data_IF_786325551185
#
_entry.id   IF_786325551185
#
_cell.length_a   1.000
_cell.length_b   1.000
_cell.length_c   1.000
_cell.angle_alpha   90.00
_cell.angle_beta   90.00
_cell.angle_gamma   90.00
#
_symmetry.space_group_name_H-M   'P 1'
#
loop_
_entity.id
_entity.type
_entity.pdbx_description
1 polymer ?
#
# COMPACT_ATOMS: atom_id res chain seq x y z
N UNK A 1 -46.48 37.03 -27.94
CA UNK A 1 -45.13 37.32 -26.98
C UNK A 1 -45.31 35.83 -26.18
N UNK A 2 -44.65 35.06 -27.12
CA UNK A 2 -43.96 33.58 -26.16
C UNK A 2 -42.74 33.60 -25.97
N UNK A 3 -41.91 33.64 -25.12
CA UNK A 3 -40.49 32.95 -24.51
C UNK A 3 -40.55 31.45 -23.69
N UNK A 4 -40.04 30.65 -24.21
CA UNK A 4 -39.96 29.85 -24.26
C UNK A 4 -38.53 29.64 -23.23
N UNK A 5 -38.12 29.63 -22.26
CA UNK A 5 -36.64 29.14 -21.39
C UNK A 5 -36.76 28.16 -21.05
N UNK A 6 -35.95 27.23 -21.34
CA UNK A 6 -35.37 26.27 -20.59
C UNK A 6 -33.71 26.05 -21.02
N UNK A 7 -33.43 26.79 -19.85
CA UNK A 7 -32.10 26.26 -20.01
C UNK A 7 -32.24 25.04 -19.65
N UNK A 8 -31.41 23.88 -19.84
CA UNK A 8 -30.78 22.58 -19.38
C UNK A 8 -29.44 22.97 -19.20
N UNK A 9 -29.11 22.98 -17.92
CA UNK A 9 -27.46 23.16 -17.40
C UNK A 9 -27.55 21.53 -17.75
N UNK A 10 -26.39 21.60 -18.72
CA UNK A 10 -26.31 20.01 -18.22
C UNK A 10 -25.45 19.77 -16.68
N UNK A 11 -25.94 18.28 -16.36
CA UNK A 11 -25.46 17.95 -15.09
C UNK A 11 -23.83 17.61 -15.19
N UNK A 12 -23.50 17.97 -14.36
CA UNK A 12 -21.93 17.51 -14.19
C UNK A 12 -22.00 16.17 -14.47
N UNK A 13 -21.55 15.40 -15.36
CA UNK A 13 -21.23 13.68 -15.23
C UNK A 13 -20.76 13.48 -14.52
N UNK A 14 -20.97 12.70 -13.19
CA UNK A 14 -20.33 11.69 -12.81
C UNK A 14 -19.17 11.20 -13.04
N UNK A 15 -18.10 11.53 -13.47
CA UNK A 15 -16.57 10.91 -13.15
C UNK A 15 -16.61 9.92 -12.98
N UNK A 16 -17.59 9.35 -12.73
CA UNK A 16 -17.02 7.53 -11.91
C UNK A 16 -15.80 7.36 -13.23
N UNK A 17 -14.73 7.25 -12.40
CA UNK A 17 -13.38 6.57 -12.74
C UNK A 17 -14.21 5.26 -12.77
N UNK A 18 -14.48 4.59 -13.62
CA UNK A 18 -14.36 3.14 -14.25
C UNK A 18 -13.12 2.31 -13.77
N UNK A 19 -12.48 2.53 -13.36
CA UNK A 19 -11.23 1.25 -13.39
C UNK A 19 -12.09 0.26 -14.15
N UNK A 20 -11.54 0.22 -15.15
CA UNK A 20 -12.14 -1.37 -16.39
C UNK A 20 -11.75 -2.26 -15.84
N UNK A 21 -12.24 -3.33 -15.19
CA UNK A 21 -11.96 -4.19 -14.10
C UNK A 21 -10.40 -5.49 -14.46
N UNK A 22 -9.84 -4.60 -14.16
CA UNK A 22 -8.61 -4.75 -14.19
C UNK A 22 -8.54 -6.03 -12.93
N UNK A 23 -8.33 -7.19 -13.51
CA UNK A 23 -8.56 -8.69 -12.67
C UNK A 23 -7.44 -8.27 -11.72
N UNK A 24 -7.39 -8.91 -10.48
CA UNK A 24 -5.97 -8.84 -9.70
C UNK A 24 -6.35 -10.21 -9.69
N UNK A 25 -4.46 -10.44 -9.75
CA UNK A 25 -3.95 -11.76 -9.81
C UNK A 25 -2.99 -12.48 -9.10
N UNK A 26 -2.79 -11.56 -8.01
CA UNK A 26 -2.19 -12.31 -6.53
C UNK A 26 -2.62 -12.09 -5.60
N UNK A 27 -2.19 -12.71 -4.64
CA UNK A 27 -2.31 -12.44 -2.97
C UNK A 27 -1.10 -12.80 -2.45
N UNK A 28 -0.90 -11.57 -1.93
CA UNK A 28 0.50 -11.59 -1.34
C UNK A 28 0.17 -11.52 0.79
N UNK A 29 0.69 -12.44 1.10
CA UNK A 29 0.20 -12.25 2.49
C UNK A 29 1.72 -12.70 3.70
N UNK A 30 1.58 -12.33 4.79
CA UNK A 30 2.61 -12.98 5.47
C UNK A 30 1.60 -13.16 7.00
N UNK A 31 1.84 -14.25 7.31
CA UNK A 31 1.88 -14.93 8.56
C UNK A 31 3.06 -14.77 9.95
N UNK A 32 2.36 -14.07 10.98
CA UNK A 32 3.41 -14.23 11.92
C UNK A 32 3.49 -14.67 13.26
N UNK A 33 3.82 -14.87 14.18
CA UNK A 33 4.02 -15.26 15.33
C UNK A 33 4.04 -13.77 16.16
N UNK A 34 4.21 -12.90 15.81
CA UNK A 34 4.20 -11.21 16.36
C UNK A 34 2.88 -11.04 16.81
N UNK A 35 2.43 -10.74 17.87
CA UNK A 35 1.30 -10.26 18.48
C UNK A 35 1.24 -8.97 17.42
N UNK A 36 -0.14 -8.56 17.02
CA UNK A 36 -0.92 -7.73 16.32
C UNK A 36 -0.10 -6.09 16.11
N UNK A 37 0.13 -5.88 17.72
CA UNK A 37 0.77 -4.48 17.77
C UNK A 37 2.36 -4.28 17.67
N UNK A 38 2.70 -5.69 18.07
CA UNK A 38 4.37 -5.79 17.16
C UNK A 38 4.38 -5.81 15.73
N UNK A 39 3.55 -6.73 15.27
CA UNK A 39 3.59 -6.48 13.57
C UNK A 39 3.46 -5.54 13.43
N UNK A 40 2.44 -4.19 13.90
CA UNK A 40 2.09 -3.25 12.79
C UNK A 40 3.72 -2.29 13.34
N UNK A 41 4.13 -2.09 14.36
CA UNK A 41 5.30 -1.40 15.01
C UNK A 41 6.34 -1.93 13.98
N UNK A 42 6.83 -3.56 13.65
CA UNK A 42 7.43 -3.80 12.76
C UNK A 42 7.14 -2.85 11.17
N UNK A 43 6.09 -2.52 11.00
CA UNK A 43 5.58 -2.98 9.57
C UNK A 43 5.76 -0.87 9.76
N UNK A 44 5.51 -0.10 10.26
CA UNK A 44 5.54 0.92 10.72
C UNK A 44 6.66 2.06 11.41
N UNK A 45 6.76 1.79 12.56
CA UNK A 45 8.16 2.48 13.26
C UNK A 45 9.43 1.90 12.65
N UNK A 46 9.47 0.77 12.50
CA UNK A 46 10.74 -0.03 11.79
C UNK A 46 11.09 0.00 10.48
N UNK A 47 10.09 0.79 9.59
CA UNK A 47 10.25 0.86 8.45
C UNK A 47 11.41 0.92 7.81
N UNK A 48 12.68 2.24 8.44
CA UNK A 48 13.37 1.88 7.93
C UNK A 48 14.73 1.11 7.90
N UNK A 49 14.54 -0.09 8.45
CA UNK A 49 15.36 -0.99 8.95
C UNK A 49 15.11 -2.39 7.71
N UNK A 50 13.69 -2.20 7.01
CA UNK A 50 13.38 -3.48 6.19
C UNK A 50 13.02 -2.71 4.53
N UNK A 51 13.05 -1.28 4.35
CA UNK A 51 12.73 -0.89 3.66
C UNK A 51 13.24 -1.27 2.28
N UNK A 52 13.02 -2.12 1.22
CA UNK A 52 14.02 -2.33 0.39
C UNK A 52 14.66 -1.19 -0.47
N UNK A 53 16.50 -1.61 -0.28
CA UNK A 53 17.51 -0.64 -0.64
C UNK A 53 16.86 -0.77 -2.11
N UNK A 54 16.50 -1.08 -3.01
CA UNK A 54 16.36 -0.74 -4.52
C UNK A 54 15.01 0.31 -5.01
N UNK A 55 14.39 0.49 -3.86
CA UNK A 55 13.52 1.71 -3.90
C UNK A 55 14.11 2.95 -3.10
N UNK A 56 15.15 3.06 -2.56
CA UNK A 56 15.81 4.49 -2.47
C UNK A 56 16.59 4.93 -3.28
N UNK A 57 16.43 5.96 -3.27
CA UNK A 57 17.44 6.99 -4.14
C UNK A 57 18.71 6.92 -4.13
N UNK A 58 19.12 6.66 -2.78
CA UNK A 58 20.63 5.94 -2.54
C UNK A 58 20.76 5.28 -1.71
N UNK A 59 22.16 4.67 -2.00
CA UNK A 59 22.15 3.27 -0.68
C UNK A 59 22.57 3.73 0.67
N UNK A 60 22.79 4.97 1.21
CA UNK A 60 22.89 5.82 2.33
C UNK A 60 21.67 6.26 2.72
N UNK A 61 20.70 6.75 1.77
CA UNK A 61 19.63 7.07 2.06
C UNK A 61 18.65 6.06 3.43
N UNK A 62 17.92 6.72 4.02
CA UNK A 62 16.59 5.87 4.93
C UNK A 62 15.17 6.73 4.99
N UNK A 63 14.67 5.48 4.76
CA UNK A 63 13.69 6.10 4.89
C UNK A 63 12.37 6.04 6.58
N UNK A 64 11.73 6.95 6.65
CA UNK A 64 10.77 7.25 7.78
C UNK A 64 9.60 7.88 7.18
N UNK A 65 9.07 7.39 8.27
CA UNK A 65 7.27 7.08 8.02
C UNK A 65 6.77 8.62 9.15
N UNK A 66 6.43 9.67 8.23
CA UNK A 66 5.35 10.64 8.88
C UNK A 66 3.91 10.20 9.28
N UNK A 67 3.38 11.45 9.51
CA UNK A 67 1.82 11.35 9.43
C UNK A 67 1.03 11.04 8.06
N UNK A 68 1.64 11.95 7.69
CA UNK A 68 1.17 12.37 6.30
C UNK A 68 2.06 12.14 5.00
N UNK A 69 3.03 11.44 5.07
CA UNK A 69 4.25 10.99 4.29
C UNK A 69 5.06 10.12 4.24
N UNK A 70 5.50 9.36 3.50
CA UNK A 70 6.78 8.29 3.55
C UNK A 70 7.83 9.57 3.21
N UNK A 71 8.79 9.38 3.62
CA UNK A 71 9.79 10.33 3.61
C UNK A 71 11.30 9.64 3.16
N UNK A 72 12.14 9.96 2.37
CA UNK A 72 13.50 9.37 2.33
C UNK A 72 14.10 10.51 2.83
N UNK A 73 15.11 10.69 3.38
CA UNK A 73 16.28 11.22 3.68
C UNK A 73 17.49 10.66 3.03
N UNK A 74 18.15 11.33 2.52
CA UNK A 74 19.33 11.30 1.64
C UNK A 74 20.80 11.59 2.80
N UNK A 75 21.87 11.07 2.40
CA UNK A 75 23.21 11.65 3.15
C UNK A 75 23.63 12.93 3.36
N UNK A 76 23.08 13.42 2.31
CA UNK A 76 23.27 14.98 1.95
C UNK A 76 22.39 15.46 2.84
N UNK A 77 21.53 15.01 3.50
CA UNK A 77 20.57 15.55 4.23
C UNK A 77 19.34 16.26 3.58
N UNK A 78 18.92 15.83 2.18
CA UNK A 78 17.75 15.82 1.35
C UNK A 78 16.80 15.55 1.57
N UNK A 79 15.24 15.97 2.07
CA UNK A 79 14.54 15.25 1.93
C UNK A 79 13.75 15.15 0.88
N UNK A 80 12.78 13.40 0.23
CA UNK A 80 12.37 13.40 -0.64
C UNK A 80 10.91 12.36 -0.28
N UNK A 81 10.22 13.33 -1.14
CA UNK A 81 8.71 12.72 -0.68
C UNK A 81 8.62 11.11 -1.60
N UNK A 82 8.24 10.21 -1.11
CA UNK A 82 8.17 8.81 -1.41
C UNK A 82 6.92 8.58 -1.56
N UNK A 83 5.94 8.55 -0.81
CA UNK A 83 4.41 8.24 -0.72
C UNK A 83 3.94 9.62 0.13
N UNK A 84 2.31 9.48 -0.80
CA UNK A 84 1.74 10.01 0.74
C UNK A 84 0.87 9.13 0.94
N UNK A 85 0.52 9.27 2.81
CA UNK A 85 -0.03 8.36 3.42
C UNK A 85 -1.63 8.77 3.05
N UNK A 86 -2.53 7.78 2.42
CA UNK A 86 -3.77 7.90 2.45
C UNK A 86 -4.77 7.92 3.49
N UNK A 87 -4.45 6.81 4.41
CA UNK A 87 -4.84 6.24 5.36
C UNK A 87 -3.65 5.40 6.09
N UNK A 88 -3.96 5.81 7.21
CA UNK A 88 -2.87 5.14 8.61
C UNK A 88 -4.04 4.60 9.93
N UNK A 89 -4.47 3.13 10.29
CA UNK A 89 -5.15 3.39 11.46
C UNK A 89 -4.18 2.31 12.24
N UNK A 90 -4.15 2.41 13.58
CA UNK A 90 -3.10 1.77 13.87
C UNK A 90 -4.03 0.04 14.07
N UNK A 91 -2.66 -0.65 13.51
CA UNK A 91 -2.83 -2.08 14.25
C UNK A 91 -4.27 -2.44 13.00
N UNK A 92 -4.50 -1.99 11.89
CA UNK A 92 -5.76 -2.31 11.18
C UNK A 92 -4.92 -2.34 9.64
N UNK A 93 -4.79 -0.88 8.87
CA UNK A 93 -4.67 -0.30 7.61
C UNK A 93 -3.31 0.47 7.38
N UNK A 94 -2.54 0.56 6.58
CA UNK A 94 -1.65 1.20 6.23
C UNK A 94 -1.60 1.74 4.39
N UNK A 95 -2.08 3.14 3.97
CA UNK A 95 -2.06 3.35 2.39
C UNK A 95 -1.31 4.31 1.83
N UNK A 96 -0.58 3.90 1.38
CA UNK A 96 0.20 4.48 0.68
C UNK A 96 0.05 5.00 -0.85
N UNK A 97 -0.22 6.07 -1.45
CA UNK A 97 0.35 6.34 -3.10
C UNK A 97 1.51 7.11 -3.19
N UNK A 98 1.86 6.08 -4.00
CA UNK A 98 3.49 6.82 -4.15
C UNK A 98 3.59 8.48 -5.25
N UNK A 99 4.41 8.62 -4.89
CA UNK A 99 4.99 10.15 -6.30
C UNK A 99 5.30 9.68 -7.41
N UNK A 100 5.31 10.31 -8.19
CA UNK A 100 5.61 9.78 -9.42
C UNK A 100 7.43 10.27 -9.79
N UNK A 101 8.10 10.04 -10.27
CA UNK A 101 9.24 9.84 -10.78
C UNK A 101 10.44 9.14 -9.32
N UNK A 102 9.72 8.72 -8.36
CA UNK A 102 10.31 8.26 -7.24
C UNK A 102 10.61 6.42 -8.06
N UNK A 103 11.48 5.50 -7.58
CA UNK A 103 11.67 4.71 -7.49
C UNK A 103 10.74 3.56 -7.29
N UNK A 104 9.99 4.15 -5.91
CA UNK A 104 8.25 2.95 -5.69
C UNK A 104 7.30 3.19 -7.07
N UNK A 105 7.22 4.68 -7.02
CA UNK A 105 6.62 5.31 -8.12
C UNK A 105 6.42 4.81 -9.51
N UNK A 106 7.73 4.51 -10.20
CA UNK A 106 8.44 4.12 -11.39
C UNK A 106 7.74 2.40 -11.84
N UNK A 107 8.18 1.92 -10.36
CA UNK A 107 7.92 0.51 -10.26
C UNK A 107 6.41 0.19 -10.32
N UNK A 108 5.39 1.01 -9.88
CA UNK A 108 4.40 1.07 -9.66
C UNK A 108 3.95 1.50 -11.55
N UNK A 109 4.49 2.22 -12.17
CA UNK A 109 4.26 2.82 -13.55
C UNK A 109 3.12 3.99 -13.36
N UNK A 110 3.68 4.91 -12.45
CA UNK A 110 3.27 6.09 -11.54
C UNK A 110 3.62 7.12 -12.45
N UNK A 111 3.01 7.84 -13.46
CA UNK A 111 3.65 8.45 -14.31
C UNK A 111 2.99 10.30 -13.80
N UNK A 112 1.72 10.30 -13.33
CA UNK A 112 1.39 11.47 -12.68
C UNK A 112 0.66 11.23 -10.93
N UNK A 113 0.53 12.42 -10.41
CA UNK A 113 -0.46 12.06 -9.37
C UNK A 113 -1.18 11.64 -9.42
N UNK A 114 -1.40 10.65 -8.99
CA UNK A 114 -2.87 9.61 -9.27
C UNK A 114 -2.90 8.83 -7.51
N UNK A 115 -4.27 8.21 -7.83
CA UNK A 115 -4.45 7.78 -6.71
C UNK A 115 -4.62 6.30 -6.34
N UNK A 116 -3.15 5.81 -7.49
CA UNK A 116 -3.08 4.72 -7.22
C UNK A 116 -1.92 4.53 -6.07
N UNK A 117 -2.85 3.54 -5.34
CA UNK A 117 -1.99 2.97 -3.97
C UNK A 117 -2.04 1.74 -3.97
N UNK A 118 -1.25 1.37 -2.63
CA UNK A 118 -0.50 0.01 -2.10
C UNK A 118 -1.44 0.17 -0.52
N UNK A 119 -2.62 -0.70 -0.04
CA UNK A 119 -2.92 -1.19 1.01
C UNK A 119 -2.45 -2.25 2.03
N UNK A 120 -1.87 -2.11 2.98
CA UNK A 120 -1.26 -2.87 4.17
C UNK A 120 -2.06 -3.19 4.45
N UNK A 121 -2.93 -4.27 4.96
CA UNK A 121 -3.79 -4.73 6.08
C UNK A 121 -3.45 -5.64 7.15
N UNK A 122 -3.51 -5.36 8.48
CA UNK A 122 -3.66 -6.04 9.29
C UNK A 122 -4.31 -7.27 10.51
N UNK A 123 -4.44 -8.07 10.02
CA UNK A 123 -5.38 -8.84 11.34
C UNK A 123 -4.67 -9.51 11.97
N UNK A 124 -5.40 -9.34 13.32
CA UNK A 124 -5.51 -10.36 14.53
C UNK A 124 -5.54 -12.20 14.03
N UNK A 125 -4.91 -12.72 14.58
CA UNK A 125 -5.29 -14.49 14.43
C UNK A 125 -5.27 -14.79 15.58
N UNK A 126 -6.54 -15.90 16.12
CA UNK A 126 -6.47 -16.71 16.82
C UNK A 126 -6.20 -18.04 16.22
N UNK A 127 -4.69 -17.67 17.03
CA UNK A 127 -4.20 -19.46 16.69
C UNK A 127 -4.91 -20.58 17.24
N UNK A 128 -4.83 -22.06 15.80
CA UNK A 128 -5.09 -23.02 16.69
C UNK A 128 -3.95 -24.06 17.74
N UNK A 129 -2.84 -23.60 18.13
CA UNK A 129 -1.48 -24.21 18.36
C UNK A 129 -1.19 -23.45 19.14
N UNK A 130 -0.46 -23.42 20.25
CA UNK A 130 0.17 -22.55 21.12
C UNK A 130 1.63 -22.04 20.81
N UNK A 131 2.17 -22.30 19.58
CA UNK A 131 3.14 -21.77 18.31
C UNK A 131 2.10 -21.63 16.98
N UNK A 132 0.98 -21.23 16.88
CA UNK A 132 0.12 -20.71 15.72
C UNK A 132 0.56 -19.26 15.08
N UNK A 133 0.31 -18.41 14.35
CA UNK A 133 0.57 -17.20 13.75
C UNK A 133 -0.35 -16.31 14.67
N UNK A 134 -0.27 -15.47 15.09
CA UNK A 134 -0.77 -14.22 15.96
C UNK A 134 -1.51 -13.15 14.85
N UNK A 135 -0.70 -13.00 13.73
CA UNK A 135 -1.05 -11.88 13.24
C UNK A 135 -1.03 -12.30 11.18
N UNK A 136 -1.58 -11.40 10.50
CA UNK A 136 -1.71 -11.37 8.88
C UNK A 136 -1.72 -10.45 8.81
N UNK A 137 -0.74 -10.47 7.53
CA UNK A 137 -0.17 -9.43 7.06
C UNK A 137 -0.55 -9.40 6.04
N UNK A 138 -1.67 -8.66 5.28
CA UNK A 138 -1.85 -8.88 3.53
C UNK A 138 -1.77 -7.08 2.50
N UNK A 139 -1.09 -7.47 1.20
CA UNK A 139 -1.03 -6.20 0.74
C UNK A 139 -1.83 -6.23 -0.77
N UNK A 140 -2.83 -5.03 -0.93
CA UNK A 140 -3.79 -5.00 -1.55
C UNK A 140 -3.67 -3.99 -2.83
N UNK A 141 -4.02 -3.97 -3.80
CA UNK A 141 -3.75 -2.97 -4.87
C UNK A 141 -5.25 -1.87 -4.50
N UNK A 142 -5.18 -0.87 -4.49
CA UNK A 142 -6.09 0.58 -4.26
C UNK A 142 -6.19 0.94 -2.74
N UNK A 143 -6.90 1.37 -2.28
CA UNK A 143 -7.40 1.40 -1.24
C UNK A 143 -8.20 1.10 -0.38
N UNK A 144 -8.17 0.37 0.47
CA UNK A 144 -8.86 -0.36 1.23
C UNK A 144 -10.17 0.40 1.91
N UNK A 145 -10.89 -0.04 1.84
CA UNK A 145 -12.17 0.47 1.90
C UNK A 145 -13.49 -0.22 3.29
N UNK A 146 -12.43 -1.52 3.57
CA UNK A 146 -13.02 -2.45 4.48
C UNK A 146 -13.57 -4.26 4.00
N UNK A 147 -13.75 -4.78 4.81
CA UNK A 147 -13.24 -6.35 4.56
C UNK A 147 -15.16 -7.01 3.94
N UNK A 148 -16.13 -6.20 4.12
CA UNK A 148 -17.31 -6.77 3.94
C UNK A 148 -17.81 -6.99 1.64
N UNK A 149 -16.95 -6.25 1.07
CA UNK A 149 -17.51 -6.55 -0.55
C UNK A 149 -15.82 -6.25 -1.36
N UNK A 150 -14.80 -6.60 -0.89
CA UNK A 150 -13.50 -6.60 -1.25
C UNK A 150 -12.90 -7.83 -1.65
N UNK A 151 -12.40 -7.88 -2.99
CA UNK A 151 -11.29 -8.99 -3.35
C UNK A 151 -10.13 -8.55 -2.78
N UNK A 152 -9.32 -8.71 -2.03
CA UNK A 152 -7.86 -8.48 -1.89
C UNK A 152 -7.22 -8.68 -2.40
N UNK A 153 -5.99 -7.99 -3.23
CA UNK A 153 -5.19 -8.92 -4.44
C UNK A 153 -4.48 -8.20 -5.03
N UNK A 154 -3.30 -7.90 -5.99
CA UNK A 154 -2.81 -7.46 -6.60
C UNK A 154 -2.93 -7.26 -7.44
N UNK A 155 -3.23 -5.76 -8.39
CA UNK A 155 -2.96 -5.82 -9.91
C UNK A 155 -1.63 -6.20 -10.71
N UNK A 156 -1.59 -7.02 -12.44
CA UNK A 156 -0.44 -7.55 -12.42
C UNK A 156 0.57 -6.48 -12.48
N UNK A 157 0.42 -5.14 -12.80
CA UNK A 157 1.58 -3.95 -12.62
C UNK A 157 1.93 -3.74 -11.70
N UNK A 158 1.25 -4.21 -10.72
CA UNK A 158 2.03 -3.37 -9.48
C UNK A 158 2.65 -5.15 -8.08
N UNK A 159 2.21 -6.23 -9.03
CA UNK A 159 2.79 -6.96 -8.28
C UNK A 159 4.13 -7.29 -7.58
N UNK A 160 5.23 -6.55 -9.03
CA UNK A 160 6.87 -6.91 -8.82
C UNK A 160 6.72 -6.11 -7.47
N UNK A 161 6.23 -4.64 -6.99
CA UNK A 161 6.45 -3.62 -6.38
C UNK A 161 5.97 -4.36 -4.93
N UNK A 162 4.89 -4.69 -4.81
CA UNK A 162 4.11 -5.88 -3.89
C UNK A 162 4.93 -6.89 -3.72
N UNK A 163 5.58 -7.57 -4.31
CA UNK A 163 6.74 -8.71 -3.41
C UNK A 163 7.86 -7.85 -3.40
N UNK A 164 8.22 -7.54 -3.89
CA UNK A 164 9.52 -6.42 -3.06
C UNK A 164 9.17 -6.30 -1.52
N UNK A 165 8.17 -5.09 -1.74
CA UNK A 165 7.79 -5.04 -0.23
C UNK A 165 7.89 -5.90 1.15
N UNK A 166 7.03 -6.98 0.71
CA UNK A 166 6.31 -7.97 1.33
C UNK A 166 7.20 -8.83 1.38
N UNK A 167 8.17 -9.01 0.20
CA UNK A 167 9.49 -10.22 1.15
C UNK A 167 10.92 -9.35 1.44
N UNK A 168 10.75 -8.04 1.60
CA UNK A 168 11.59 -7.20 2.42
C UNK A 168 11.55 -7.68 4.10
N UNK A 169 9.50 -6.63 4.51
CA UNK A 169 9.14 -6.88 5.94
C UNK A 169 8.95 -8.49 6.04
N UNK A 170 8.74 -9.67 5.16
CA UNK A 170 8.83 -11.30 6.09
C UNK A 170 10.40 -11.50 6.40
N UNK A 171 11.24 -10.81 5.63
CA UNK A 171 12.55 -11.22 6.07
C UNK A 171 12.77 -10.32 6.99
N UNK A 172 12.53 -9.40 7.58
CA UNK A 172 12.51 -8.67 8.81
C UNK A 172 12.60 -9.48 9.80
N UNK A 173 11.00 -9.41 9.92
CA UNK A 173 10.41 -10.19 10.87
C UNK A 173 10.30 -11.60 11.03
N UNK A 174 11.21 -12.49 10.38
CA UNK A 174 11.52 -14.09 10.33
C UNK A 174 10.67 -14.82 9.83
N UNK A 175 9.25 -14.15 8.82
CA UNK A 175 8.13 -14.95 8.16
C UNK A 175 8.31 -15.44 7.11
N UNK A 176 7.35 -16.00 5.99
CA UNK A 176 7.72 -16.69 5.20
C UNK A 176 6.50 -15.72 3.97
N UNK A 177 7.12 -15.45 2.91
CA UNK A 177 6.35 -14.49 2.04
C UNK A 177 5.28 -15.73 1.91
N UNK A 178 4.35 -15.57 1.65
CA UNK A 178 3.20 -16.63 1.45
C UNK A 178 2.17 -15.46 -0.23
N UNK A 179 1.95 -16.21 -1.15
CA UNK A 179 1.85 -16.12 -2.77
C UNK A 179 0.55 -16.62 -3.55
N UNK A 180 -0.89 -16.37 -3.50
CA UNK A 180 -1.73 -17.32 -3.97
C UNK A 180 -2.62 -16.50 -5.41
N UNK A 181 -1.89 -17.04 -6.40
CA UNK A 181 -3.26 -16.87 -7.31
C UNK A 181 -4.39 -17.30 -7.27
N UNK A 182 -5.09 -15.66 -7.46
CA UNK A 182 -6.40 -15.43 -7.76
C UNK A 182 -7.50 -16.08 -9.11
#
# INVERSE_FOLDING_TARGET
>A
MHYPMFSHAPEPADQQHQHNGEERTAALCVESTLEPHEAWAALTEYIHLWWPRQLLQSEESHIDLSTELLLEETADGDIIPVARIIQCENEDVLTIAPYPGTRLGRLLGVVEESEESLSFILDALTPETAEGPLSLLEISSGTYTGREDEELGIYEEQEEAAALLMGAYSRFIGAELQKEEL
#
